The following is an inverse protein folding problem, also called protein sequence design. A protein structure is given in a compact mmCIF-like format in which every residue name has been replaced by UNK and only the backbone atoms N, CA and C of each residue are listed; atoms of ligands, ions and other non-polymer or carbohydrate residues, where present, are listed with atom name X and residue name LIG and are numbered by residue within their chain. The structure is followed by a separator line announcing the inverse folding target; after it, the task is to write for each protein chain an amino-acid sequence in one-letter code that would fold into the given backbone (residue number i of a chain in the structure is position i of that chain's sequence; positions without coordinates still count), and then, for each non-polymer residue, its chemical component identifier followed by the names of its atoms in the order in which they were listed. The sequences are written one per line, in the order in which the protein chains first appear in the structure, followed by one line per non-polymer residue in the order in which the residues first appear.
data_IF_053189424173
#
_entry.id   IF_053189424173
#
_cell.length_a   1.000
_cell.length_b   1.000
_cell.length_c   1.000
_cell.angle_alpha   90.00
_cell.angle_beta   90.00
_cell.angle_gamma   90.00
#
_symmetry.space_group_name_H-M   'P 1'
#
loop_
_entity.id
_entity.type
_entity.pdbx_description
1 polymer ?
#
# COMPACT_ATOMS: atom_id res chain seq x y z
N UNK A 1 12.38 -19.57 7.18
CA UNK A 1 12.63 -18.18 6.35
C UNK A 1 14.40 -17.74 7.27
N UNK A 2 14.92 -17.89 6.08
CA UNK A 2 16.65 -17.39 6.08
C UNK A 2 16.95 -15.95 5.75
N UNK A 3 16.26 -14.85 6.04
CA UNK A 3 16.53 -13.07 5.45
C UNK A 3 16.00 -13.13 4.22
N UNK A 4 15.81 -13.90 3.27
CA UNK A 4 15.74 -13.40 1.51
C UNK A 4 14.41 -13.44 1.76
N UNK A 5 12.98 -13.54 2.28
CA UNK A 5 11.47 -13.25 2.15
C UNK A 5 10.68 -12.38 3.10
N UNK A 6 9.91 -11.62 2.27
CA UNK A 6 9.77 -10.38 2.33
C UNK A 6 8.14 -10.29 2.32
N UNK A 7 7.44 -10.53 3.41
CA UNK A 7 5.97 -9.89 2.87
C UNK A 7 5.68 -8.90 2.82
N UNK A 8 4.35 -8.36 1.41
CA UNK A 8 4.56 -7.45 1.44
C UNK A 8 2.54 -6.96 1.62
N UNK A 9 2.30 -6.44 2.45
CA UNK A 9 0.95 -5.97 3.51
C UNK A 9 0.23 -4.86 2.50
N UNK A 10 -0.12 -4.80 1.51
CA UNK A 10 -0.73 -3.69 0.85
C UNK A 10 -1.81 -2.98 1.40
N UNK A 11 -2.20 -1.91 1.75
CA UNK A 11 -3.12 -1.35 2.52
C UNK A 11 -4.09 -0.85 1.86
N UNK A 12 -4.07 -0.12 0.57
CA UNK A 12 -4.82 0.54 -0.21
C UNK A 12 -4.54 1.46 -0.06
N UNK A 13 -6.01 2.69 -0.06
CA UNK A 13 -6.28 3.85 -0.12
C UNK A 13 -6.13 4.65 1.61
N UNK A 14 -6.45 3.51 2.29
CA UNK A 14 -6.51 4.29 3.45
C UNK A 14 -5.22 4.57 4.35
N UNK A 15 -4.58 5.18 5.09
CA UNK A 15 -3.48 5.36 5.75
C UNK A 15 -4.22 4.46 6.84
N UNK A 16 -3.38 3.91 7.70
CA UNK A 16 -3.59 2.69 9.07
C UNK A 16 -4.03 3.48 9.96
N UNK A 17 -5.16 3.55 10.49
CA UNK A 17 -5.30 4.06 12.24
C UNK A 17 -4.23 3.40 12.72
N UNK A 18 -3.38 4.38 13.36
CA UNK A 18 -2.11 3.85 14.33
C UNK A 18 -2.29 2.30 15.18
N UNK A 19 -3.33 2.42 15.52
CA UNK A 19 -3.62 1.29 16.89
C UNK A 19 -3.83 -0.18 15.89
N UNK A 20 -4.74 0.12 14.97
CA UNK A 20 -5.08 -0.73 13.70
C UNK A 20 -3.60 -1.11 13.47
N UNK A 21 -2.45 -0.65 12.86
CA UNK A 21 -1.58 -0.79 12.59
C UNK A 21 -0.30 -1.40 13.57
N UNK A 22 -0.50 -1.10 14.69
CA UNK A 22 0.57 -1.25 15.81
C UNK A 22 -0.45 -2.82 16.36
N UNK A 23 -1.45 -3.01 16.60
CA UNK A 23 -1.61 -4.61 16.57
C UNK A 23 -1.58 -5.83 15.85
N UNK A 24 -1.67 -5.13 13.85
CA UNK A 24 -0.91 -5.56 12.80
C UNK A 24 0.25 -6.43 13.43
N UNK A 25 0.98 -5.30 13.25
CA UNK A 25 2.83 -5.47 13.62
C UNK A 25 2.42 -6.68 14.94
N UNK A 26 2.17 -6.57 15.74
CA UNK A 26 2.37 -7.17 16.90
C UNK A 26 1.40 -9.07 16.68
N UNK A 27 0.68 -8.72 16.02
CA UNK A 27 -0.10 -10.34 15.63
C UNK A 27 0.60 -10.93 14.47
N UNK A 28 1.34 -10.12 13.55
CA UNK A 28 1.69 -10.61 12.85
C UNK A 28 3.54 -11.85 13.59
N UNK A 29 4.37 -10.75 13.87
CA UNK A 29 4.93 -11.52 14.87
C UNK A 29 5.22 -11.84 16.22
N UNK A 30 4.16 -12.54 16.55
CA UNK A 30 3.50 -13.35 17.61
C UNK A 30 2.86 -14.47 17.16
N UNK A 31 1.81 -14.45 15.77
CA UNK A 31 1.52 -15.56 15.41
C UNK A 31 2.04 -16.57 14.38
N UNK A 32 3.28 -15.68 14.14
CA UNK A 32 3.87 -16.35 12.69
C UNK A 32 4.92 -16.32 12.83
N UNK A 33 5.90 -16.86 12.09
CA UNK A 33 7.36 -16.82 11.75
C UNK A 33 7.84 -16.10 10.56
N UNK A 34 7.17 -15.33 10.63
CA UNK A 34 7.75 -14.31 9.13
C UNK A 34 8.94 -13.37 9.56
N UNK A 35 10.38 -12.92 9.14
CA UNK A 35 11.14 -12.36 9.21
C UNK A 35 11.22 -11.41 9.28
N UNK A 36 10.50 -10.93 8.31
CA UNK A 36 10.28 -8.94 7.79
C UNK A 36 9.13 -9.17 6.96
N UNK A 37 8.32 -8.38 7.54
CA UNK A 37 7.03 -7.54 6.67
C UNK A 37 6.83 -5.99 6.46
N UNK A 38 6.45 -6.14 5.08
CA UNK A 38 6.26 -4.23 5.42
C UNK A 38 4.64 -3.73 4.96
N UNK A 39 4.77 -2.62 5.68
CA UNK A 39 2.86 -2.11 6.04
C UNK A 39 3.31 -1.07 4.19
N UNK A 40 2.53 -1.42 3.49
CA UNK A 40 2.93 -0.44 2.28
C UNK A 40 0.89 0.33 1.52
N UNK A 41 1.00 1.18 2.05
CA UNK A 41 0.44 2.11 2.36
C UNK A 41 0.51 2.94 0.07
N UNK A 42 -0.73 3.01 -0.12
CA UNK A 42 -0.29 3.77 -1.56
C UNK A 42 -0.47 5.16 -1.34
N UNK A 43 -0.32 6.01 -2.17
CA UNK A 43 -0.30 7.55 -2.08
C UNK A 43 0.10 8.09 -3.34
N UNK A 44 0.21 9.71 -3.28
CA UNK A 44 0.00 10.15 -4.42
C UNK A 44 0.82 11.44 -3.79
N UNK A 45 1.75 12.23 -4.76
CA UNK A 45 2.98 13.31 -4.91
C UNK A 45 2.40 14.35 -5.75
N UNK A 46 1.74 15.48 -5.04
CA UNK A 46 1.40 16.44 -6.13
C UNK A 46 3.18 17.44 -6.21
N UNK A 47 3.55 17.86 -7.61
CA UNK A 47 4.81 18.50 -7.36
C UNK A 47 4.50 20.04 -6.56
N UNK A 48 3.67 20.65 -6.65
CA UNK A 48 3.27 22.08 -5.83
C UNK A 48 2.95 21.68 -4.26
N UNK A 49 2.23 20.99 -4.10
CA UNK A 49 1.63 20.43 -2.85
C UNK A 49 1.65 19.36 -1.83
N UNK A 50 2.99 18.17 -2.88
CA UNK A 50 3.89 17.18 -1.96
C UNK A 50 2.90 16.42 -1.62
N UNK A 51 3.02 15.49 -0.61
CA UNK A 51 2.23 14.35 0.14
C UNK A 51 0.62 14.68 -0.10
N UNK A 52 0.04 13.33 -0.81
CA UNK A 52 -1.50 12.97 -0.72
C UNK A 52 -1.86 11.80 -0.27
N UNK A 53 -2.88 11.66 0.55
CA UNK A 53 -3.06 10.34 1.06
C UNK A 53 -4.01 9.49 0.00
N UNK A 54 -3.63 8.24 -0.75
CA UNK A 54 -4.52 7.35 -1.38
C UNK A 54 -3.92 7.80 -2.37
N UNK A 55 -4.22 6.69 -3.61
CA UNK A 55 -4.60 7.09 -4.80
C UNK A 55 -5.22 7.54 -5.76
N UNK A 56 -4.40 8.99 -5.52
CA UNK A 56 -5.10 10.38 -6.32
C UNK A 56 -4.15 10.68 -7.54
N UNK A 57 -5.46 10.77 -8.86
CA UNK A 57 -5.00 10.60 -10.30
C UNK A 57 -4.80 12.37 -10.14
N UNK A 58 -5.43 13.13 -9.42
CA UNK A 58 -5.18 14.90 -9.68
C UNK A 58 -5.45 15.27 -8.17
N UNK A 59 -4.61 16.21 -8.34
CA UNK A 59 -4.24 16.89 -6.95
C UNK A 59 -5.65 17.60 -6.09
N UNK A 60 -6.24 17.44 -5.34
CA UNK A 60 -7.40 17.95 -4.53
C UNK A 60 -6.91 19.61 -4.12
N UNK A 61 -6.34 19.53 -4.59
CA UNK A 61 -5.80 21.60 -4.38
C UNK A 61 -5.90 22.29 -5.69
N UNK A 62 -5.06 21.78 -6.48
CA UNK A 62 -4.78 22.75 -7.47
C UNK A 62 -5.24 21.77 -9.11
N UNK A 63 -5.77 20.60 -8.99
CA UNK A 63 -6.14 20.16 -10.09
C UNK A 63 -5.23 19.25 -10.92
N UNK A 64 -4.10 19.73 -10.71
CA UNK A 64 -3.06 19.14 -11.32
C UNK A 64 -2.84 17.97 -11.26
N UNK A 65 -2.32 16.40 -12.64
CA UNK A 65 -1.79 15.34 -12.15
C UNK A 65 -0.44 15.32 -11.35
N UNK A 66 -0.69 13.70 -10.08
CA UNK A 66 -0.20 13.42 -8.93
C UNK A 66 0.94 12.19 -9.55
N UNK A 67 1.75 11.94 -9.18
CA UNK A 67 2.58 10.75 -9.07
C UNK A 67 1.76 9.73 -8.25
N UNK A 68 1.29 8.59 -8.35
CA UNK A 68 1.09 7.72 -7.79
C UNK A 68 2.21 6.67 -6.95
N UNK A 69 2.45 6.93 -5.52
CA UNK A 69 3.67 6.07 -5.17
C UNK A 69 3.04 4.60 -4.15
N UNK A 70 4.02 3.52 -4.58
CA UNK A 70 3.37 2.29 -3.96
C UNK A 70 4.57 1.62 -4.05
N UNK A 71 4.92 0.15 -2.82
CA UNK A 71 6.08 -0.65 -3.55
C UNK A 71 6.04 -1.56 -4.24
N UNK A 72 6.91 -1.69 -5.04
CA UNK A 72 7.11 -2.78 -6.49
C UNK A 72 7.38 -3.94 -5.37
N UNK A 73 8.51 -4.12 -4.94
CA UNK A 73 9.21 -5.27 -4.36
C UNK A 73 9.87 -5.30 -3.61
N UNK A 74 10.17 -4.20 -2.98
CA UNK A 74 11.30 -3.73 -1.87
C UNK A 74 11.25 -2.67 -2.03
N UNK A 75 10.82 -1.60 -2.40
CA UNK A 75 11.02 -0.07 -2.58
C UNK A 75 10.16 0.73 -3.17
N UNK A 76 9.59 1.62 -2.72
CA UNK A 76 8.66 3.20 -3.32
C UNK A 76 9.15 3.21 -4.87
N UNK A 77 7.94 3.37 -5.77
CA UNK A 77 8.55 3.83 -7.04
C UNK A 77 6.97 4.50 -7.46
N UNK A 78 7.17 5.48 -8.56
CA UNK A 78 6.06 6.05 -8.91
C UNK A 78 5.11 5.11 -9.74
N UNK A 79 4.28 4.23 -9.82
CA UNK A 79 3.80 3.22 -10.66
C UNK A 79 3.82 3.44 -12.11
N UNK A 80 3.58 5.03 -12.58
CA UNK A 80 4.05 5.32 -13.93
C UNK A 80 4.83 4.57 -14.72
N UNK A 81 6.33 4.70 -13.95
CA UNK A 81 6.99 4.08 -14.18
C UNK A 81 7.77 2.55 -14.20
N UNK A 82 6.85 1.58 -13.86
CA UNK A 82 6.43 0.63 -13.47
C UNK A 82 6.67 -0.18 -15.26
N UNK A 83 7.21 -1.40 -15.08
CA UNK A 83 7.03 -2.25 -16.14
C UNK A 83 5.26 -3.06 -16.26
N UNK A 84 4.82 -3.22 -17.70
CA UNK A 84 3.37 -3.20 -18.33
C UNK A 84 2.72 -4.51 -17.32
N UNK A 85 3.77 -5.44 -17.17
CA UNK A 85 3.08 -6.32 -15.82
C UNK A 85 3.02 -6.19 -14.40
N UNK A 86 3.58 -5.04 -14.10
CA UNK A 86 4.13 -4.62 -12.81
C UNK A 86 2.61 -3.22 -12.44
N UNK A 87 2.29 -2.68 -13.82
CA UNK A 87 0.99 -1.85 -13.84
C UNK A 87 -0.41 -2.76 -13.52
N UNK A 88 -0.16 -3.71 -14.22
CA UNK A 88 -1.26 -4.79 -14.02
C UNK A 88 -1.43 -5.62 -12.59
N UNK A 89 -0.04 -6.19 -12.22
CA UNK A 89 -0.47 -6.60 -11.00
C UNK A 89 -0.97 -5.19 -10.25
N UNK A 90 -0.35 -4.35 -10.08
CA UNK A 90 -0.80 -3.17 -9.24
C UNK A 90 -2.39 -2.95 -9.33
N UNK A 91 -3.31 -2.96 -10.51
CA UNK A 91 -4.29 -2.89 -10.94
C UNK A 91 -5.31 -3.83 -10.10
N UNK A 92 -4.70 -5.05 -10.20
CA UNK A 92 -5.11 -6.57 -9.74
C UNK A 92 -5.15 -6.75 -8.03
N UNK A 93 -4.70 -5.78 -7.11
CA UNK A 93 -4.13 -5.63 -6.08
C UNK A 93 -5.34 -5.90 -5.39
N UNK A 94 -5.87 -6.47 -4.40
CA UNK A 94 -7.23 -6.85 -3.44
C UNK A 94 -6.55 -6.08 -2.28
N UNK A 95 -7.52 -4.91 -1.63
CA UNK A 95 -7.31 -4.36 -0.39
C UNK A 95 -8.44 -4.71 0.45
N UNK A 96 -7.99 -5.01 1.84
CA UNK A 96 -8.68 -5.22 2.85
C UNK A 96 -9.86 -4.55 3.00
N UNK A 97 -10.97 -4.53 2.66
CA UNK A 97 -12.07 -4.05 2.44
C UNK A 97 -13.11 -4.67 3.72
N UNK A 98 -13.29 -3.92 4.89
CA UNK A 98 -14.45 -4.19 6.03
C UNK A 98 -15.77 -4.94 5.82
N UNK A 99 -16.17 -4.27 4.14
CA UNK A 99 -17.53 -4.84 3.49
C UNK A 99 -17.33 -6.20 3.34
N UNK A 100 -15.90 -6.78 3.13
CA UNK A 100 -16.35 -8.35 3.04
C UNK A 100 -16.56 -9.46 3.51
N UNK A 101 -16.08 -8.88 5.26
CA UNK A 101 -16.89 -9.47 6.06
C UNK A 101 -17.86 -10.01 6.71
N UNK A 102 -18.97 -9.06 5.31
CA UNK A 102 -20.42 -9.48 5.32
C UNK A 102 -20.55 -10.29 4.19
N UNK A 103 -19.67 -10.76 3.78
CA UNK A 103 -19.97 -11.66 2.07
C UNK A 103 -19.66 -13.09 2.86
N UNK A 104 -18.93 -13.17 3.90
CA UNK A 104 -18.29 -14.76 4.12
C UNK A 104 -18.56 -14.81 5.56
N UNK A 105 -19.96 -14.42 5.92
CA UNK A 105 -20.16 -14.82 7.29
C UNK A 105 -21.78 -15.15 7.12
#
# INVERSE_FOLDING_TARGET
YTGGTVLHIFMGEEAPDRDGCKLLVKRVFERSRLPYVTITPTFSICEDHGYIRGKQRNCPRCGKETEIYSRIVGYYRPVQDWNAGKREEFEERAFYDRRIQEILA
#
